data_IF_158803640793
#
_entry.id   IF_158803640793
#
_cell.length_a   1.000
_cell.length_b   1.000
_cell.length_c   1.000
_cell.angle_alpha   90.00
_cell.angle_beta   90.00
_cell.angle_gamma   90.00
#
_symmetry.space_group_name_H-M   'P 1'
#
loop_
_entity.id
_entity.type
_entity.pdbx_description
1 polymer ?
#
# COMPACT_ATOMS: atom_id res chain seq x y z
N UNK A 1 41.61 -11.60 19.10
CA UNK A 1 41.00 -10.79 17.57
C UNK A 1 41.16 -11.54 16.46
N UNK A 2 40.37 -12.14 16.17
CA UNK A 2 40.07 -13.33 14.71
C UNK A 2 40.04 -12.20 13.48
N UNK A 3 40.75 -11.95 12.84
CA UNK A 3 41.06 -11.73 11.39
C UNK A 3 39.73 -12.27 10.59
N UNK A 4 38.81 -10.82 9.89
CA UNK A 4 37.78 -11.70 8.94
C UNK A 4 38.36 -10.98 7.92
N UNK A 5 38.08 -12.24 7.32
CA UNK A 5 39.32 -12.23 5.67
C UNK A 5 37.64 -12.41 4.55
N UNK A 6 37.55 -10.88 4.02
CA UNK A 6 36.46 -10.90 3.24
C UNK A 6 36.93 -11.61 1.91
N UNK A 7 36.47 -12.56 1.25
CA UNK A 7 36.46 -13.13 0.70
C UNK A 7 35.19 -12.64 -0.66
N UNK A 8 36.14 -13.14 -2.14
CA UNK A 8 35.67 -12.03 -3.09
C UNK A 8 33.78 -12.33 -3.80
N UNK A 9 33.26 -11.55 -4.64
CA UNK A 9 31.78 -11.33 -5.33
C UNK A 9 32.46 -11.79 -6.45
N UNK A 10 31.41 -12.99 -6.93
CA UNK A 10 31.24 -13.57 -8.11
C UNK A 10 29.35 -13.57 -8.63
N UNK A 11 29.63 -12.64 -9.73
CA UNK A 11 28.12 -12.65 -10.35
C UNK A 11 28.53 -13.90 -11.19
N UNK A 12 27.32 -14.82 -11.02
CA UNK A 12 27.30 -15.91 -11.96
C UNK A 12 25.90 -15.27 -12.44
N UNK A 13 25.83 -15.85 -13.80
CA UNK A 13 25.10 -15.13 -14.75
C UNK A 13 23.62 -15.33 -14.54
N UNK A 14 23.23 -14.83 -15.12
CA UNK A 14 21.82 -14.76 -14.18
C UNK A 14 21.44 -14.18 -12.96
N UNK A 15 22.00 -12.40 -12.56
CA UNK A 15 21.29 -11.68 -11.80
C UNK A 15 21.21 -12.06 -10.17
N UNK A 16 21.78 -13.70 -9.90
CA UNK A 16 21.96 -13.90 -8.66
C UNK A 16 23.29 -13.51 -7.67
N UNK A 17 22.82 -12.27 -6.90
CA UNK A 17 24.11 -12.25 -6.10
C UNK A 17 24.23 -13.77 -4.93
N UNK A 18 25.42 -14.48 -5.47
CA UNK A 18 24.94 -15.63 -4.43
C UNK A 18 26.04 -14.97 -3.53
N UNK A 19 25.67 -14.92 -1.77
CA UNK A 19 26.81 -14.64 -0.86
C UNK A 19 27.12 -15.64 0.07
N UNK A 20 28.23 -16.14 -0.22
CA UNK A 20 28.86 -17.46 0.84
C UNK A 20 29.32 -15.90 1.84
N UNK A 21 28.70 -16.14 2.83
CA UNK A 21 29.28 -15.85 4.41
C UNK A 21 29.44 -16.93 5.20
N UNK A 22 30.68 -17.62 5.80
CA UNK A 22 31.07 -18.63 6.31
C UNK A 22 30.24 -18.68 7.94
N UNK A 23 30.19 -17.74 8.50
CA UNK A 23 29.65 -17.43 9.85
C UNK A 23 28.08 -16.98 10.08
N UNK A 24 27.28 -17.90 10.77
CA UNK A 24 25.90 -16.88 11.21
C UNK A 24 26.18 -15.27 11.93
N UNK A 25 27.09 -15.20 12.78
CA UNK A 25 27.41 -13.90 13.14
C UNK A 25 28.04 -12.81 12.21
N UNK A 26 28.60 -12.91 11.41
CA UNK A 26 29.20 -12.35 10.17
C UNK A 26 27.71 -11.84 9.11
N UNK A 27 27.07 -12.79 9.00
CA UNK A 27 25.53 -12.58 8.30
C UNK A 27 25.12 -11.46 8.27
N UNK A 28 24.86 -10.85 9.10
CA UNK A 28 23.92 -9.45 10.19
C UNK A 28 24.52 -8.18 10.10
N UNK A 29 26.21 -8.51 10.23
CA UNK A 29 27.30 -6.97 10.21
C UNK A 29 27.06 -6.79 8.91
N UNK A 30 27.34 -7.75 7.74
CA UNK A 30 27.37 -7.82 6.12
C UNK A 30 26.30 -6.94 5.84
N UNK A 31 25.25 -7.33 6.34
CA UNK A 31 23.77 -7.18 5.52
C UNK A 31 23.72 -5.49 5.78
N UNK A 32 23.74 -5.30 7.22
CA UNK A 32 23.83 -4.38 7.77
C UNK A 32 24.71 -3.40 7.08
N UNK A 33 25.76 -3.78 6.72
CA UNK A 33 27.02 -2.41 5.94
C UNK A 33 26.36 -2.56 4.69
N UNK A 34 25.77 -3.43 4.18
CA UNK A 34 25.20 -3.21 2.72
C UNK A 34 24.14 -2.19 2.43
N UNK A 35 22.94 -2.49 3.50
CA UNK A 35 21.91 -1.46 3.77
C UNK A 35 22.44 0.08 4.00
N UNK A 36 23.75 0.46 4.72
CA UNK A 36 24.79 1.42 4.90
C UNK A 36 24.78 1.93 3.71
N UNK A 37 25.84 1.43 2.81
CA UNK A 37 26.89 1.66 1.69
C UNK A 37 25.74 1.80 0.52
N UNK A 38 24.51 1.02 0.36
CA UNK A 38 23.98 0.86 -0.75
C UNK A 38 22.69 1.91 -0.11
N UNK A 39 22.04 2.20 0.11
CA UNK A 39 20.65 2.79 0.56
C UNK A 39 19.65 3.24 -0.12
N UNK A 40 19.76 3.42 -1.62
CA UNK A 40 19.21 3.49 -2.58
C UNK A 40 18.78 2.24 -3.69
N UNK A 41 19.44 1.09 -3.11
CA UNK A 41 19.06 0.09 -3.92
C UNK A 41 17.92 -0.87 -3.26
N UNK A 42 16.86 -1.18 -4.15
CA UNK A 42 15.81 -1.83 -3.51
C UNK A 42 16.00 -3.19 -3.52
N UNK A 43 17.08 -3.45 -4.00
CA UNK A 43 17.45 -5.34 -4.45
C UNK A 43 17.93 -5.58 -3.11
N UNK A 44 19.32 -4.91 -2.83
CA UNK A 44 19.98 -4.70 -1.12
C UNK A 44 18.61 -4.80 -0.32
N UNK A 45 17.52 -3.64 0.20
CA UNK A 45 16.12 -4.14 1.10
C UNK A 45 15.59 -5.18 1.00
N UNK A 46 15.65 -5.67 -0.43
CA UNK A 46 14.83 -6.78 -0.63
C UNK A 46 15.27 -8.11 0.42
N UNK A 47 16.49 -8.15 -0.39
CA UNK A 47 17.48 -9.17 0.07
C UNK A 47 17.94 -9.20 1.78
N UNK A 48 17.97 -8.12 2.13
CA UNK A 48 17.76 -7.70 3.25
C UNK A 48 17.05 -8.12 4.31
N UNK A 49 15.55 -8.15 3.82
CA UNK A 49 14.05 -8.98 4.12
C UNK A 49 14.14 -10.32 3.87
N UNK A 50 14.58 -10.94 3.21
CA UNK A 50 14.17 -12.38 3.13
C UNK A 50 15.20 -12.93 3.70
N UNK A 51 16.73 -12.15 4.02
CA UNK A 51 17.61 -12.82 5.06
C UNK A 51 17.53 -13.10 6.57
N UNK A 52 16.94 -11.41 6.91
CA UNK A 52 16.53 -11.44 8.43
C UNK A 52 15.24 -10.85 8.81
N UNK A 53 14.30 -11.58 8.44
CA UNK A 53 13.14 -11.29 8.80
C UNK A 53 12.98 -11.65 10.48
N UNK A 54 14.05 -12.38 10.60
CA UNK A 54 13.92 -12.87 12.52
C UNK A 54 14.24 -11.53 13.15
N UNK A 55 15.24 -10.66 12.71
CA UNK A 55 15.52 -9.61 13.38
C UNK A 55 14.78 -8.53 13.27
N UNK A 56 13.84 -7.90 14.27
CA UNK A 56 13.31 -6.89 14.03
C UNK A 56 13.73 -5.57 14.25
N UNK A 57 14.83 -5.05 14.42
CA UNK A 57 15.74 -3.90 14.05
C UNK A 57 16.11 -4.29 12.36
N UNK A 58 16.93 -4.83 11.96
CA UNK A 58 17.34 -4.82 10.54
C UNK A 58 16.10 -5.68 9.44
N UNK A 59 14.72 -6.18 10.15
CA UNK A 59 13.57 -6.19 9.24
C UNK A 59 13.17 -4.60 9.19
N UNK A 60 13.32 -3.59 10.39
CA UNK A 60 12.88 -2.38 10.24
C UNK A 60 13.55 -1.87 9.63
N UNK A 61 14.93 -1.33 9.11
CA UNK A 61 16.08 -0.58 8.77
C UNK A 61 15.53 -1.14 7.65
N UNK A 62 15.28 -2.64 6.59
CA UNK A 62 15.30 -2.92 5.41
C UNK A 62 14.27 -2.53 4.65
N UNK A 63 12.91 -2.53 5.52
CA UNK A 63 12.18 -1.80 5.50
C UNK A 63 12.11 -0.19 4.96
N UNK A 64 12.91 0.29 5.91
CA UNK A 64 12.89 1.69 5.44
C UNK A 64 13.65 1.95 4.51
N UNK A 65 14.52 1.26 4.23
CA UNK A 65 15.50 1.54 2.63
C UNK A 65 14.40 1.23 1.91
N UNK A 66 13.80 0.44 1.59
CA UNK A 66 13.00 -0.26 -0.01
C UNK A 66 11.57 1.07 0.42
N UNK A 67 11.39 1.81 1.58
CA UNK A 67 10.53 2.77 0.89
C UNK A 67 11.17 4.28 0.63
N UNK A 68 12.37 4.17 0.84
CA UNK A 68 13.16 5.09 0.52
C UNK A 68 13.81 5.43 -0.79
N UNK A 69 13.58 3.67 -1.35
CA UNK A 69 14.70 3.98 -2.62
C UNK A 69 13.33 3.42 -3.57
N UNK A 70 12.26 3.39 -3.68
CA UNK A 70 11.13 3.27 -4.16
C UNK A 70 10.28 5.06 -4.79
N UNK A 71 10.50 5.08 -5.45
CA UNK A 71 9.16 6.74 -5.68
C UNK A 71 8.07 6.32 -6.85
N UNK A 72 7.35 6.24 -6.51
CA UNK A 72 5.77 5.50 -7.28
C UNK A 72 5.53 6.57 -8.33
N UNK A 73 5.97 7.91 -8.24
CA UNK A 73 5.49 8.31 -8.72
C UNK A 73 6.54 8.75 -10.14
N UNK A 74 7.69 7.96 -10.20
CA UNK A 74 8.45 8.07 -11.23
C UNK A 74 8.67 6.55 -12.05
N UNK A 75 8.35 7.07 -13.27
CA UNK A 75 8.32 5.56 -14.29
C UNK A 75 9.55 4.33 -13.78
N UNK A 76 10.34 4.93 -13.47
CA UNK A 76 11.40 3.34 -12.85
C UNK A 76 10.43 2.91 -11.19
N UNK A 77 10.19 3.92 -10.48
CA UNK A 77 9.83 3.23 -9.06
C UNK A 77 8.70 2.57 -9.14
N UNK A 78 7.78 2.17 -10.39
CA UNK A 78 6.80 1.96 -10.67
C UNK A 78 7.30 0.56 -11.55
N UNK A 79 8.19 0.26 -12.38
CA UNK A 79 8.51 -0.87 -13.01
C UNK A 79 9.42 -1.66 -11.57
N UNK A 80 10.17 -0.70 -11.18
CA UNK A 80 11.10 -1.35 -9.55
C UNK A 80 9.32 -2.18 -9.08
N UNK A 81 8.42 -1.56 -8.18
CA UNK A 81 7.20 -1.46 -7.56
C UNK A 81 6.57 -3.51 -8.38
N UNK A 82 6.71 -2.70 -9.88
CA UNK A 82 5.92 -4.60 -10.49
C UNK A 82 7.21 -5.24 -10.53
N UNK A 83 8.62 -5.17 -10.69
CA UNK A 83 9.41 -6.18 -10.02
C UNK A 83 9.50 -6.63 -8.87
N UNK A 84 9.26 -6.24 -8.00
CA UNK A 84 9.35 -6.67 -6.35
C UNK A 84 7.95 -7.35 -6.22
N UNK A 85 6.83 -6.83 -6.81
CA UNK A 85 5.28 -7.40 -6.67
C UNK A 85 5.61 -8.80 -7.41
N UNK A 86 6.21 -8.86 -8.63
CA UNK A 86 6.89 -10.42 -9.60
C UNK A 86 7.62 -11.66 -8.57
N UNK A 87 8.20 -10.32 -7.64
CA UNK A 87 9.31 -11.39 -6.85
C UNK A 87 9.28 -12.00 -5.52
N UNK A 88 7.87 -12.19 -5.03
CA UNK A 88 7.23 -12.65 -3.35
C UNK A 88 7.31 -11.68 -2.31
N UNK A 89 7.64 -10.19 -3.24
CA UNK A 89 7.57 -9.48 -1.77
C UNK A 89 6.04 -9.45 -1.58
N UNK A 90 5.13 -9.26 -1.77
CA UNK A 90 3.88 -9.44 -0.90
C UNK A 90 4.19 -10.29 0.66
N UNK A 91 3.94 -11.76 -0.32
CA UNK A 91 4.12 -12.85 0.63
C UNK A 91 4.78 -11.97 1.79
N UNK A 92 6.42 -12.07 1.21
CA UNK A 92 7.37 -11.53 2.68
C UNK A 92 6.67 -10.42 3.33
N UNK A 93 5.94 -9.47 3.05
CA UNK A 93 4.91 -8.45 3.72
C UNK A 93 3.99 -8.67 4.90
N UNK A 94 3.32 -10.10 4.16
CA UNK A 94 2.28 -10.41 4.68
C UNK A 94 2.40 -11.66 6.10
N UNK A 95 3.70 -11.99 6.05
CA UNK A 95 4.46 -12.87 6.82
C UNK A 95 5.44 -11.36 7.99
N UNK A 96 5.90 -10.23 7.33
CA UNK A 96 6.13 -9.67 8.29
C UNK A 96 5.23 -8.97 9.27
N UNK A 97 4.44 -8.89 8.11
CA UNK A 97 2.88 -8.21 9.69
C UNK A 97 2.30 -9.38 10.30
N UNK A 98 2.29 -10.65 10.01
CA UNK A 98 2.14 -11.79 10.66
C UNK A 98 2.82 -11.58 12.01
N UNK A 99 4.08 -11.62 11.96
CA UNK A 99 4.81 -11.69 13.30
C UNK A 99 5.01 -10.51 13.83
N UNK A 100 4.93 -8.87 13.29
CA UNK A 100 5.44 -7.66 13.71
C UNK A 100 4.00 -6.75 13.77
N UNK A 101 3.03 -6.93 12.90
CA UNK A 101 2.35 -5.92 12.86
C UNK A 101 1.72 -5.35 13.70
N UNK A 102 1.47 -6.33 14.65
CA UNK A 102 0.76 -5.69 16.10
C UNK A 102 1.91 -5.78 17.41
N UNK A 103 2.85 -6.10 17.33
CA UNK A 103 3.90 -5.95 18.63
C UNK A 103 4.82 -4.73 18.22
N UNK A 104 5.45 -4.05 16.46
CA UNK A 104 6.10 -3.27 16.53
C UNK A 104 5.31 -2.23 15.46
N UNK A 105 5.31 -0.90 16.21
CA UNK A 105 4.59 0.15 15.28
C UNK A 105 5.19 0.70 14.08
N UNK A 106 6.54 0.58 13.92
CA UNK A 106 7.33 1.26 13.25
C UNK A 106 7.29 -0.33 11.75
N UNK A 107 7.74 -1.12 12.10
CA UNK A 107 7.99 -2.48 11.67
C UNK A 107 6.12 -1.94 10.51
N UNK A 108 5.13 -2.13 11.13
CA UNK A 108 4.15 -2.58 10.78
C UNK A 108 3.23 -1.03 10.07
N UNK A 109 3.97 0.18 10.18
CA UNK A 109 3.58 1.21 9.51
C UNK A 109 4.76 1.41 8.55
N UNK A 110 5.85 0.85 8.26
CA UNK A 110 6.52 1.34 6.97
C UNK A 110 6.17 -0.27 6.50
N UNK A 111 5.49 -1.25 6.27
CA UNK A 111 5.01 -2.26 5.61
C UNK A 111 3.60 -2.02 4.98
N UNK A 112 2.78 -1.18 5.87
CA UNK A 112 1.65 -0.32 5.18
C UNK A 112 1.74 0.86 4.23
N UNK A 113 2.99 1.29 4.29
CA UNK A 113 3.66 2.86 3.80
C UNK A 113 3.50 1.97 2.28
N UNK A 114 4.74 0.33 1.58
CA UNK A 114 5.25 0.28 0.80
C UNK A 114 3.68 -0.73 0.29
N UNK A 115 2.27 -1.37 0.97
CA UNK A 115 1.05 -1.82 0.99
C UNK A 115 0.86 -0.70 0.15
N UNK A 116 0.49 0.36 0.63
CA UNK A 116 -0.52 1.75 0.18
C UNK A 116 0.52 1.52 -2.00
N UNK A 117 1.80 1.93 -1.75
CA UNK A 117 2.15 2.17 -3.10
C UNK A 117 1.97 0.82 -3.93
N UNK A 118 1.73 -0.32 -3.56
CA UNK A 118 1.60 -1.66 -4.55
C UNK A 118 0.38 -1.20 -4.62
N UNK A 119 -0.37 -1.04 -3.97
CA UNK A 119 -2.31 -1.23 -4.16
C UNK A 119 -2.83 -0.27 -5.25
N UNK A 120 -1.72 0.83 -5.43
CA UNK A 120 -1.98 2.08 -6.48
C UNK A 120 -1.86 0.92 -8.15
N UNK A 121 -1.55 -0.18 -7.92
CA UNK A 121 -1.25 -0.78 -9.21
C UNK A 121 -2.17 -1.94 -9.62
N UNK A 122 -2.71 -2.21 -10.67
CA UNK A 122 -3.84 -3.56 -10.82
C UNK A 122 -2.89 -4.55 -10.39
N UNK A 123 -1.37 -5.41 -11.08
CA UNK A 123 -1.05 -6.55 -10.54
C UNK A 123 -0.96 -6.11 -8.79
N UNK A 124 -0.42 -4.90 -8.75
CA UNK A 124 -0.41 -5.52 -6.86
C UNK A 124 -1.30 -5.20 -6.14
N UNK A 125 -2.99 -5.12 -6.25
CA UNK A 125 -3.83 -5.28 -6.07
C UNK A 125 -4.12 -6.40 -5.91
N UNK A 126 -3.98 -7.36 -6.88
CA UNK A 126 -4.59 -8.77 -6.81
C UNK A 126 -3.65 -9.77 -6.31
N UNK A 127 -2.60 -9.23 -6.22
CA UNK A 127 -0.94 -9.86 -5.00
C UNK A 127 -1.75 -9.94 -3.65
N UNK A 128 -1.96 -8.42 -3.35
CA UNK A 128 -2.09 -7.95 -2.44
C UNK A 128 -3.87 -8.92 -1.36
N UNK A 129 -4.64 -8.96 -2.60
CA UNK A 129 -5.81 -9.84 -2.42
C UNK A 129 -5.14 -11.40 -1.90
N UNK A 130 -4.45 -11.77 -2.90
CA UNK A 130 -4.13 -13.50 -2.56
C UNK A 130 -3.44 -13.84 -1.38
N UNK A 131 -2.47 -12.90 -1.14
CA UNK A 131 -1.64 -12.89 0.30
C UNK A 131 -2.78 -12.81 1.25
N UNK A 132 -3.86 -12.55 1.48
CA UNK A 132 -4.58 -11.92 2.76
C UNK A 132 -4.25 -10.77 3.59
N UNK A 133 -3.34 -9.97 2.56
CA UNK A 133 -3.04 -8.56 3.34
C UNK A 133 -3.55 -7.61 4.05
N UNK A 134 -5.00 -7.59 3.13
CA UNK A 134 -6.19 -7.15 3.88
C UNK A 134 -6.22 -6.78 5.22
N UNK A 135 -6.74 -8.08 6.07
CA UNK A 135 -6.95 -8.38 7.92
C UNK A 135 -5.80 -8.24 8.51
N UNK A 136 -4.53 -7.92 8.47
CA UNK A 136 -3.31 -7.77 8.43
C UNK A 136 -3.14 -6.40 8.77
N UNK A 137 -3.78 -5.25 8.00
CA UNK A 137 -3.05 -4.22 7.96
C UNK A 137 -4.06 -3.56 8.61
N UNK A 138 -5.39 -3.73 8.96
CA UNK A 138 -6.29 -3.80 9.48
C UNK A 138 -6.22 -3.49 10.96
N UNK A 139 -5.90 -5.15 10.97
CA UNK A 139 -5.67 -5.46 12.50
C UNK A 139 -3.79 -4.42 13.23
N UNK A 140 -3.32 -4.07 12.34
CA UNK A 140 -1.80 -3.43 12.47
C UNK A 140 -2.42 -1.90 13.11
N UNK A 141 -3.53 -1.41 12.00
CA UNK A 141 -4.21 0.20 12.26
C UNK A 141 -4.95 0.52 13.67
N UNK A 142 -5.89 -1.04 13.83
CA UNK A 142 -6.91 -0.87 15.31
C UNK A 142 -5.59 -0.79 16.77
N UNK A 143 -4.36 -2.02 16.36
CA UNK A 143 -3.82 -2.06 17.71
C UNK A 143 -2.75 -0.47 17.63
N UNK A 144 -2.60 0.12 16.83
CA UNK A 144 -1.58 1.16 16.85
C UNK A 144 -2.58 2.42 16.67
N UNK A 145 -3.90 3.03 16.98
CA UNK A 145 -4.57 3.97 16.58
C UNK A 145 -4.28 5.09 16.97
N UNK A 146 -3.70 5.26 17.45
CA UNK A 146 -2.42 6.65 17.67
C UNK A 146 -1.55 7.17 16.66
N UNK A 147 -0.95 6.05 16.07
CA UNK A 147 -0.12 5.91 15.08
C UNK A 147 -0.76 6.82 13.55
N UNK A 148 -1.08 8.07 13.52
CA UNK A 148 -1.76 8.40 12.51
C UNK A 148 -1.56 8.31 10.66
N UNK A 149 -0.04 8.54 10.86
CA UNK A 149 0.80 7.47 9.61
C UNK A 149 0.15 6.82 9.05
N UNK A 150 0.83 4.93 10.13
CA UNK A 150 -0.04 4.23 9.58
C UNK A 150 -1.37 4.08 9.46
N UNK A 151 -2.45 4.49 9.87
CA UNK A 151 -4.05 4.70 9.99
C UNK A 151 -4.07 5.78 8.74
N UNK A 152 -3.26 6.26 8.06
CA UNK A 152 -3.62 7.20 6.64
C UNK A 152 -3.25 6.03 5.56
N UNK A 153 -1.59 5.43 5.27
CA UNK A 153 -1.60 4.40 5.07
C UNK A 153 -2.46 3.49 4.68
N UNK A 154 -3.10 2.95 5.87
CA UNK A 154 -4.11 1.68 5.64
C UNK A 154 -5.02 2.34 4.81
N UNK A 155 -5.77 3.52 5.30
CA UNK A 155 -6.76 4.09 4.39
C UNK A 155 -6.35 4.23 2.94
N UNK A 156 -5.43 4.80 2.24
CA UNK A 156 -5.52 5.13 1.58
C UNK A 156 -5.05 3.57 0.55
N UNK A 157 -4.21 2.63 1.31
CA UNK A 157 -4.35 1.24 0.27
C UNK A 157 -5.64 0.80 0.51
N UNK A 158 -6.51 0.26 1.37
CA UNK A 158 -8.25 0.18 1.08
C UNK A 158 -8.36 1.04 0.10
N UNK A 159 -8.55 2.37 0.18
CA UNK A 159 -9.65 2.94 -0.77
C UNK A 159 -8.99 3.09 -2.44
N UNK A 160 -7.41 2.23 -2.69
CA UNK A 160 -6.76 1.98 -3.74
C UNK A 160 -7.53 0.53 -4.23
N UNK A 161 -7.58 -0.33 -3.22
CA UNK A 161 -7.77 -1.82 -3.49
C UNK A 161 -9.57 -1.76 -4.02
N UNK A 162 -10.08 -0.93 -3.19
CA UNK A 162 -11.78 -0.42 -3.75
C UNK A 162 -12.18 -0.12 -4.69
N UNK A 163 -11.04 0.20 -5.83
CA UNK A 163 -11.20 0.71 -7.09
C UNK A 163 -11.49 -0.45 -7.61
N UNK A 164 -11.07 -0.93 -7.97
CA UNK A 164 -11.32 -2.03 -9.03
C UNK A 164 -12.65 -3.16 -8.60
N UNK A 165 -13.46 -3.33 -9.44
CA UNK A 165 -14.50 -4.06 -9.44
C UNK A 165 -14.44 -5.14 -8.88
N UNK A 166 -13.40 -6.10 -9.33
CA UNK A 166 -12.90 -7.54 -9.13
C UNK A 166 -12.83 -7.42 -7.48
N UNK A 167 -12.33 -6.69 -7.19
CA UNK A 167 -10.97 -6.36 -5.88
C UNK A 167 -12.65 -6.23 -4.74
N UNK A 168 -13.69 -5.14 -5.21
CA UNK A 168 -14.59 -5.52 -4.48
C UNK A 168 -15.56 -6.46 -3.95
N UNK A 169 -15.46 -7.23 -5.08
CA UNK A 169 -16.05 -8.64 -5.08
C UNK A 169 -15.61 -9.55 -4.36
N UNK A 170 -14.49 -9.80 -3.79
CA UNK A 170 -13.81 -10.59 -3.43
C UNK A 170 -13.56 -10.06 -1.38
N UNK A 171 -13.70 -9.08 -1.32
CA UNK A 171 -12.96 -8.21 -0.32
C UNK A 171 -14.18 -8.30 0.97
N UNK A 172 -13.63 -8.04 2.31
CA UNK A 172 -14.81 -8.11 3.27
C UNK A 172 -14.84 -6.63 3.32
N UNK A 173 -16.07 -6.35 2.46
CA UNK A 173 -16.65 -5.27 2.42
C UNK A 173 -17.07 -4.13 3.87
N UNK A 174 -17.69 -5.25 4.54
CA UNK A 174 -18.44 -4.63 5.87
C UNK A 174 -16.85 -4.12 7.14
N UNK A 175 -15.61 -5.26 6.64
CA UNK A 175 -14.82 -5.07 7.60
C UNK A 175 -14.03 -3.76 7.42
N UNK A 176 -13.39 -3.35 6.47
CA UNK A 176 -13.22 -2.81 5.48
C UNK A 176 -13.68 -0.96 5.79
N UNK A 177 -15.08 -1.16 5.43
CA UNK A 177 -15.81 -0.02 5.44
C UNK A 177 -16.22 0.52 7.21
N UNK A 178 -16.14 -0.39 7.94
CA UNK A 178 -16.24 -0.23 9.37
C UNK A 178 -14.77 0.52 10.00
N UNK A 179 -13.75 -0.03 9.29
CA UNK A 179 -12.65 0.08 9.42
C UNK A 179 -12.50 1.92 9.16
N UNK A 180 -13.07 2.35 8.01
CA UNK A 180 -12.86 3.22 7.22
C UNK A 180 -13.81 4.41 8.08
N UNK A 181 -14.64 3.74 8.47
CA UNK A 181 -16.05 5.25 9.21
C UNK A 181 -15.03 5.45 10.60
N UNK A 182 -14.85 4.35 11.22
CA UNK A 182 -14.12 4.28 12.30
C UNK A 182 -12.65 5.81 12.52
N UNK A 183 -11.99 5.10 11.33
CA UNK A 183 -10.89 6.17 10.86
C UNK A 183 -10.61 7.71 11.24
N UNK A 184 -11.89 7.67 10.15
CA UNK A 184 -12.54 9.33 9.81
C UNK A 184 -12.94 9.55 10.73
N UNK A 185 -13.92 8.87 11.59
CA UNK A 185 -14.45 9.21 13.27
C UNK A 185 -13.33 10.03 14.14
N UNK A 186 -12.32 8.89 14.30
CA UNK A 186 -11.50 9.38 15.27
C UNK A 186 -10.06 10.02 15.09
N UNK A 187 -10.46 10.76 13.93
CA UNK A 187 -9.03 11.40 12.99
C UNK A 187 -9.73 12.35 12.44
N UNK A 188 -10.96 13.33 12.85
CA UNK A 188 -11.68 14.28 12.30
C UNK A 188 -10.74 15.52 11.55
N UNK A 189 -9.59 15.76 12.76
CA UNK A 189 -8.83 16.95 12.55
C UNK A 189 -7.80 16.55 11.68
N UNK A 190 -8.13 15.57 11.30
CA UNK A 190 -6.44 14.75 10.69
C UNK A 190 -6.63 15.14 8.81
N UNK A 191 -6.88 15.95 8.14
CA UNK A 191 -7.71 16.09 6.66
C UNK A 191 -7.43 15.24 6.23
N UNK A 192 -5.59 14.86 6.00
CA UNK A 192 -5.27 13.42 4.99
C UNK A 192 -5.61 11.96 5.37
N UNK A 193 -6.28 11.75 6.52
CA UNK A 193 -6.24 10.57 6.77
C UNK A 193 -8.09 10.42 6.60
N UNK A 194 -8.91 11.37 6.84
CA UNK A 194 -10.28 11.85 6.45
C UNK A 194 -10.47 12.05 5.27
N UNK A 195 -9.62 12.42 4.41
CA UNK A 195 -9.48 12.27 2.84
C UNK A 195 -9.80 11.40 1.95
N UNK A 196 -8.47 10.27 2.79
CA UNK A 196 -8.19 8.62 2.04
C UNK A 196 -9.27 7.67 2.62
N UNK A 197 -9.90 8.30 3.90
CA UNK A 197 -11.12 7.59 4.62
C UNK A 197 -12.11 7.58 3.39
N UNK A 198 -12.73 8.84 3.04
CA UNK A 198 -13.68 9.08 2.32
C UNK A 198 -13.43 8.43 0.74
N UNK A 199 -12.47 8.90 0.35
CA UNK A 199 -12.12 8.01 -0.65
C UNK A 199 -12.19 6.73 -0.95
N UNK A 200 -11.56 6.04 0.27
CA UNK A 200 -12.29 4.64 0.05
C UNK A 200 -13.67 4.23 0.33
N UNK A 201 -14.61 4.85 1.11
CA UNK A 201 -15.79 4.67 1.26
C UNK A 201 -16.61 5.14 -0.13
N UNK A 202 -16.21 5.71 -0.80
CA UNK A 202 -16.59 6.28 -2.12
C UNK A 202 -16.38 5.54 -3.20
N UNK A 203 -15.31 4.40 -3.44
CA UNK A 203 -14.76 3.26 -3.71
C UNK A 203 -15.67 2.51 -3.22
N UNK A 204 -16.08 2.26 -2.11
CA UNK A 204 -16.80 1.66 -1.38
C UNK A 204 -18.61 1.23 -2.18
N UNK A 205 -19.21 2.31 -2.21
CA UNK A 205 -20.28 2.98 -2.28
C UNK A 205 -20.94 2.11 -3.45
N UNK A 206 -19.83 1.50 -4.57
CA UNK A 206 -20.09 0.90 -5.99
C UNK A 206 -20.33 -0.27 -5.90
N UNK A 207 -20.57 -0.98 -4.80
CA UNK A 207 -21.25 -2.39 -3.96
C UNK A 207 -22.65 -1.63 -3.34
N UNK A 208 -23.82 -2.38 -3.73
CA UNK A 208 -25.20 -2.13 -3.39
C UNK A 208 -25.17 -2.45 -1.64
N UNK A 209 -25.27 -3.44 -1.65
CA UNK A 209 -24.75 -3.86 0.17
C UNK A 209 -24.14 -2.95 0.49
N UNK A 210 -22.93 -2.07 0.57
CA UNK A 210 -22.27 -1.23 0.85
C UNK A 210 -22.81 0.13 1.20
N UNK A 211 -23.20 0.41 0.23
CA UNK A 211 -24.49 1.59 -0.29
C UNK A 211 -25.79 1.51 0.61
N UNK A 212 -26.10 0.55 0.93
CA UNK A 212 -27.38 0.40 2.34
C UNK A 212 -26.26 0.55 3.55
N UNK A 213 -25.85 -0.11 3.73
CA UNK A 213 -25.20 -0.01 4.86
C UNK A 213 -25.10 1.10 5.27
N UNK A 214 -24.50 1.88 4.47
CA UNK A 214 -24.10 3.33 4.89
C UNK A 214 -25.09 4.43 4.80
N UNK A 215 -25.86 3.85 4.17
CA UNK A 215 -27.56 5.08 4.06
C UNK A 215 -28.61 4.69 5.46
N UNK A 216 -28.02 3.24 6.17
CA UNK A 216 -28.83 2.63 7.44
C UNK A 216 -28.23 3.79 8.29
N UNK A 217 -26.86 4.13 8.27
CA UNK A 217 -25.96 4.77 9.52
C UNK A 217 -26.29 6.56 9.34
N UNK A 218 -27.51 6.68 9.26
CA UNK A 218 -28.22 8.23 9.39
C UNK A 218 -26.91 9.22 10.39
N UNK A 219 -27.24 8.62 11.93
CA UNK A 219 -25.79 9.70 12.46
C UNK A 219 -25.17 9.36 11.81
N UNK A 220 -24.14 8.57 11.41
CA UNK A 220 -22.87 8.97 11.01
C UNK A 220 -22.44 10.09 9.60
N UNK A 221 -23.59 9.46 8.93
CA UNK A 221 -23.80 10.82 7.61
C UNK A 221 -23.33 12.07 8.26
N UNK A 222 -24.73 12.35 9.13
CA UNK A 222 -24.69 13.77 9.96
C UNK A 222 -23.36 14.17 10.35
N UNK A 223 -22.29 13.31 11.07
CA UNK A 223 -21.11 13.44 11.56
C UNK A 223 -20.11 13.05 10.19
N UNK A 224 -20.49 12.85 9.68
CA UNK A 224 -19.34 12.94 8.54
C UNK A 224 -19.90 14.82 7.59
N UNK A 225 -21.08 14.83 7.56
CA UNK A 225 -21.31 16.48 6.88
C UNK A 225 -20.58 17.56 7.56
N UNK A 226 -20.69 17.44 9.11
CA UNK A 226 -19.99 18.08 10.12
C UNK A 226 -18.44 18.22 10.08
N UNK A 227 -17.76 17.16 9.87
CA UNK A 227 -16.57 16.71 9.62
C UNK A 227 -15.99 17.66 8.72
N UNK A 228 -16.59 17.21 7.61
CA UNK A 228 -16.12 17.78 6.08
C UNK A 228 -17.00 19.58 6.43
N UNK A 229 -17.68 19.88 6.79
CA UNK A 229 -18.05 21.74 6.77
C UNK A 229 -16.72 22.06 7.47
N UNK A 230 -15.82 21.42 8.32
CA UNK A 230 -15.16 21.89 9.15
C UNK A 230 -13.60 21.89 8.64
N UNK A 231 -13.67 20.66 7.55
CA UNK A 231 -12.42 21.09 6.87
C UNK A 231 -11.58 22.07 5.60
N UNK A 232 -11.04 23.09 5.74
CA UNK A 232 -10.30 24.13 5.27
C UNK A 232 -10.64 23.90 3.59
N UNK A 233 -10.54 22.76 3.07
CA UNK A 233 -10.27 22.69 1.78
C UNK A 233 -11.41 21.83 1.13
N UNK A 234 -12.55 22.33 0.91
CA UNK A 234 -13.80 22.09 0.16
C UNK A 234 -13.39 21.19 -0.40
N UNK A 235 -12.90 19.42 0.12
CA UNK A 235 -12.64 18.81 -1.11
C UNK A 235 -13.75 18.26 -2.42
N UNK A 236 -13.56 18.13 -3.73
CA UNK A 236 -14.75 17.50 -4.63
C UNK A 236 -14.80 16.22 -4.51
N UNK A 237 -13.58 15.49 -3.75
CA UNK A 237 -13.99 14.15 -3.43
C UNK A 237 -15.12 13.74 -2.85
N UNK A 238 -15.18 14.71 -1.44
CA UNK A 238 -16.37 14.23 -0.37
C UNK A 238 -17.35 14.93 -0.93
N UNK A 239 -17.53 16.33 -1.67
CA UNK A 239 -18.93 16.41 -2.23
C UNK A 239 -19.37 15.37 -3.46
N UNK A 240 -18.88 14.64 -4.23
CA UNK A 240 -18.69 13.44 -5.10
C UNK A 240 -19.46 12.38 -4.26
N UNK A 241 -18.84 12.09 -3.00
CA UNK A 241 -19.35 11.07 -2.48
C UNK A 241 -20.56 11.35 -1.38
N UNK A 242 -21.25 12.30 -1.11
CA UNK A 242 -22.49 13.14 -1.01
C UNK A 242 -23.56 12.55 -2.54
N UNK A 243 -22.90 13.29 -3.11
CA UNK A 243 -23.82 13.12 -4.49
C UNK A 243 -24.04 12.01 -4.99
N UNK A 244 -22.89 10.89 -5.12
CA UNK A 244 -23.04 9.77 -5.29
C UNK A 244 -24.20 8.88 -4.58
N UNK A 245 -23.75 9.15 -3.01
CA UNK A 245 -24.67 8.26 -2.39
C UNK A 245 -26.02 8.17 -2.50
N UNK A 246 -26.74 9.87 -2.14
CA UNK A 246 -27.88 10.25 -2.66
C UNK A 246 -28.42 10.15 -3.32
N UNK A 247 -28.09 9.54 -4.92
CA UNK A 247 -28.32 9.24 -6.43
C UNK A 247 -28.68 7.91 -6.31
N UNK A 248 -27.90 7.10 -5.38
CA UNK A 248 -28.19 5.38 -5.22
C UNK A 248 -29.43 5.33 -4.19
N UNK A 249 -29.26 6.12 -3.52
CA UNK A 249 -30.52 6.12 -2.31
C UNK A 249 -31.72 6.43 -2.99
N UNK A 250 -31.68 7.52 -3.77
CA UNK A 250 -33.15 7.70 -4.73
C UNK A 250 -33.45 6.69 -5.47
N UNK A 251 -32.72 6.16 -6.35
CA UNK A 251 -32.56 4.59 -7.33
C UNK A 251 -33.02 3.81 -6.41
N UNK A 252 -32.11 3.68 -4.97
CA UNK A 252 -32.85 2.01 -4.46
C UNK A 252 -34.11 2.52 -3.96
N UNK A 253 -34.49 3.92 -3.14
CA UNK A 253 -35.67 3.48 -2.82
C UNK A 253 -36.85 3.80 -4.50
N UNK A 254 -36.70 4.27 -5.25
CA UNK A 254 -37.22 3.73 -6.56
C UNK A 254 -37.58 2.57 -6.94
N UNK A 255 -36.14 1.67 -6.86
CA UNK A 255 -36.70 0.29 -7.21
C UNK A 255 -37.13 -0.46 -6.10
N UNK A 256 -37.28 0.05 -4.90
CA UNK A 256 -38.12 -0.69 -3.74
C UNK A 256 -39.36 -0.32 -3.65
N UNK A 257 -39.80 0.88 -4.02
CA UNK A 257 -41.39 1.29 -4.47
C UNK A 257 -41.98 0.35 -6.22
N UNK A 258 -40.58 0.20 -6.91
CA UNK A 258 -41.62 -0.31 -7.74
C UNK A 258 -41.07 -2.04 -7.76
N UNK A 259 -40.72 -2.48 -7.19
CA UNK A 259 -40.60 -3.79 -6.46
C UNK A 259 -42.28 -3.90 -5.14
N UNK A 260 -42.18 -2.78 -4.83
CA UNK A 260 -43.55 -2.78 -4.04
C UNK A 260 -44.99 -2.49 -4.80
N UNK A 261 -44.86 -1.88 -6.18
CA UNK A 261 -45.73 -1.87 -7.07
C UNK A 261 -45.81 -2.89 -8.11
N UNK A 262 -44.74 -4.00 -7.85
CA UNK A 262 -45.18 -5.24 -8.76
C UNK A 262 -45.04 -6.09 -7.85
N UNK A 263 -44.93 -6.42 -6.65
CA UNK A 263 -45.83 -7.38 -5.93
C UNK A 263 -47.35 -6.55 -5.91
N UNK A 264 -47.72 -5.62 -5.87
CA UNK A 264 -49.08 -5.09 -5.47
C UNK A 264 -49.64 -5.48 -7.54
N UNK A 265 -49.16 -5.47 -8.17
CA UNK A 265 -49.65 -6.16 -9.64
C UNK A 265 -50.01 -7.32 -10.27
N UNK A 266 -49.77 -8.14 -9.20
CA UNK A 266 -50.30 -9.85 -9.45
C UNK A 266 -51.51 -10.13 -9.20
N UNK A 267 -52.67 -9.61 -9.46
CA UNK A 267 -53.54 -10.45 -9.62
C UNK A 267 -54.66 -9.89 -10.88
N UNK A 268 -54.79 -10.25 -12.27
CA UNK A 268 -55.14 -10.25 -12.79
C UNK A 268 -54.79 -10.90 -14.33
N UNK A 269 -55.25 -11.09 -15.42
CA UNK A 269 -55.31 -12.49 -16.30
C UNK A 269 -54.86 -12.02 -17.90
N UNK A 270 -54.13 -12.43 -18.74
CA UNK A 270 -53.46 -12.29 -20.04
C UNK A 270 -53.58 -11.13 -20.71
N UNK A 271 -52.74 -11.16 -21.88
CA UNK A 271 -52.87 -12.12 -22.98
C UNK A 271 -51.33 -11.77 -23.31
N UNK A 272 -50.24 -12.31 -24.63
CA UNK A 272 -49.31 -11.98 -25.56
C UNK A 272 -49.30 -10.51 -25.93
N UNK A 273 -47.99 -10.80 -26.13
CA UNK A 273 -47.56 -10.68 -27.77
C UNK A 273 -45.90 -10.17 -27.60
N UNK A 274 -44.85 -10.62 -28.36
CA UNK A 274 -43.37 -10.70 -28.98
C UNK A 274 -43.09 -9.33 -29.15
N UNK A 275 -41.68 -9.19 -29.02
CA UNK A 275 -40.72 -8.11 -29.81
C UNK A 275 -39.71 -7.95 -29.26
N UNK A 276 -38.27 -8.29 -29.50
CA UNK A 276 -37.03 -7.38 -29.44
C UNK A 276 -35.94 -6.91 -28.55
N UNK A 277 -35.33 -7.22 -28.79
CA UNK A 277 -33.53 -6.84 -28.88
C UNK A 277 -33.25 -6.64 -27.54
N UNK A 278 -31.93 -7.45 -27.12
CA UNK A 278 -31.09 -7.74 -25.99
C UNK A 278 -30.01 -6.17 -26.93
N UNK A 279 -29.46 -5.38 -26.04
CA UNK A 279 -28.64 -4.02 -26.39
C UNK A 279 -27.84 -4.30 -25.15
N UNK A 280 -26.59 -4.79 -25.31
CA UNK A 280 -25.70 -5.23 -24.34
C UNK A 280 -24.51 -3.78 -24.32
N UNK A 281 -24.94 -2.43 -23.53
CA UNK A 281 -23.77 -1.92 -23.52
C UNK A 281 -23.16 -2.12 -22.80
N UNK A 282 -21.54 -2.97 -22.80
CA UNK A 282 -20.28 -2.49 -22.08
C UNK A 282 -19.98 -1.55 -22.04
N UNK A 283 -20.25 -0.42 -20.80
CA UNK A 283 -20.10 1.01 -20.87
C UNK A 283 -18.73 0.61 -19.79
N UNK A 284 -17.48 1.19 -20.80
CA UNK A 284 -15.80 1.27 -20.16
C UNK A 284 -15.82 3.03 -19.67
N UNK A 285 -16.58 3.69 -18.64
CA UNK A 285 -16.26 4.78 -18.94
C UNK A 285 -14.63 4.87 -18.00
N UNK A 286 -13.86 5.56 -18.92
CA UNK A 286 -12.38 6.28 -18.80
C UNK A 286 -12.72 7.27 -17.99
N UNK A 287 -13.07 7.23 -16.44
CA UNK A 287 -12.24 8.00 -15.24
C UNK A 287 -11.00 8.41 -15.29
N UNK A 288 -10.37 9.03 -16.24
CA UNK A 288 -8.82 9.52 -15.61
C UNK A 288 -8.75 10.26 -14.66
N UNK A 289 -8.66 9.70 -13.53
CA UNK A 289 -8.33 10.60 -12.37
C UNK A 289 -6.47 11.17 -12.45
N UNK A 290 -6.59 12.41 -12.42
CA UNK A 290 -5.20 13.23 -12.20
C UNK A 290 -4.75 12.51 -10.76
N UNK A 291 -3.03 12.33 -10.96
CA UNK A 291 -2.81 11.72 -9.63
C UNK A 291 -2.14 13.18 -8.89
N UNK A 292 -2.86 13.48 -8.05
CA UNK A 292 -2.66 14.44 -7.49
C UNK A 292 -1.35 14.09 -6.48
N UNK A 293 -0.26 15.20 -6.54
CA UNK A 293 1.20 14.56 -5.65
C UNK A 293 1.00 15.10 -4.22
N UNK A 294 1.07 14.06 -3.83
CA UNK A 294 1.11 13.93 -2.12
C UNK A 294 2.04 12.74 -2.19
N UNK A 295 3.14 13.28 -1.99
CA UNK A 295 4.46 12.11 -1.74
C UNK A 295 4.59 12.00 -0.69
N UNK A 296 4.49 10.54 0.26
CA UNK A 296 4.74 10.39 1.59
C UNK A 296 6.10 10.39 1.81
N UNK A 297 7.20 11.11 1.18
CA UNK A 297 8.29 11.00 1.70
C UNK A 297 9.00 12.20 2.32
N UNK A 298 8.39 13.38 2.18
CA UNK A 298 8.46 14.22 3.09
C UNK A 298 9.17 13.87 4.65
N UNK A 299 7.82 13.06 5.25
CA UNK A 299 7.42 12.83 6.23
C UNK A 299 8.86 11.63 6.88
N UNK A 300 9.54 11.27 5.99
CA UNK A 300 10.51 10.00 6.27
C UNK A 300 11.78 10.82 6.54
N UNK A 301 12.44 11.93 5.89
CA UNK A 301 13.30 12.45 5.67
C UNK A 301 13.79 13.56 7.59
N UNK A 302 12.36 14.07 8.33
CA UNK A 302 12.65 14.81 9.45
C UNK A 302 13.49 13.82 10.20
N UNK A 303 13.65 12.67 11.04
CA UNK A 303 14.54 11.95 11.70
C UNK A 303 15.99 11.65 11.55
N UNK A 304 16.60 12.72 10.32
CA UNK A 304 17.57 12.44 9.78
C UNK A 304 18.56 12.92 10.73
N UNK A 305 18.23 13.85 11.98
CA UNK A 305 19.60 13.86 12.87
C UNK A 305 19.63 13.24 14.01
N UNK A 306 18.80 12.24 14.34
CA UNK A 306 18.73 11.52 15.48
C UNK A 306 19.58 10.35 14.86
N UNK A 307 19.54 10.30 13.79
CA UNK A 307 20.40 9.22 13.23
C UNK A 307 22.19 8.78 13.03
N UNK A 308 22.42 10.59 12.47
CA UNK A 308 23.99 10.35 12.69
C UNK A 308 24.61 10.30 13.75
N UNK A 309 24.39 10.37 14.90
CA UNK A 309 24.65 10.10 16.07
C UNK A 309 24.90 8.42 16.09
N UNK A 310 24.32 7.56 15.63
CA UNK A 310 24.68 5.83 15.38
C UNK A 310 25.33 5.58 14.58
N UNK A 311 25.47 5.88 13.55
CA UNK A 311 27.13 6.34 12.54
C UNK A 311 28.31 6.11 13.12
N UNK A 312 28.52 7.55 14.09
CA UNK A 312 29.89 7.55 14.30
C UNK A 312 30.79 6.74 15.08
N UNK A 313 30.38 5.36 15.12
CA UNK A 313 30.96 4.17 16.10
C UNK A 313 31.73 3.56 15.30
N UNK A 314 31.46 3.73 13.94
CA UNK A 314 32.43 2.24 13.01
C UNK A 314 33.61 3.00 11.80
N UNK A 315 34.16 3.82 12.27
CA UNK A 315 35.17 4.68 11.92
C UNK A 315 36.58 3.93 11.61
N UNK A 316 36.86 2.65 11.85
CA UNK A 316 37.72 2.03 11.31
C UNK A 316 38.08 1.03 10.25
N UNK A 317 38.11 1.22 9.23
CA UNK A 317 38.14 0.09 8.36
C UNK A 317 39.60 0.79 7.54
N UNK A 318 40.67 -0.82 7.12
CA UNK A 318 41.72 -0.30 6.34
C UNK A 318 41.44 0.54 5.06
N UNK A 319 42.31 1.39 4.78
CA UNK A 319 42.11 2.02 2.75
C UNK A 319 42.08 0.97 1.80
N UNK A 320 42.45 -0.04 1.89
CA UNK A 320 42.61 -1.35 1.06
C UNK A 320 41.53 -1.99 0.78
N UNK A 321 40.82 -1.75 1.60
CA UNK A 321 38.89 -2.04 1.42
C UNK A 321 38.22 -1.14 0.06
N UNK A 322 38.89 0.30 0.38
CA UNK A 322 37.79 1.30 0.02
C UNK A 322 38.25 0.91 -1.96
N UNK A 323 39.31 0.72 -2.01
CA UNK A 323 40.15 0.54 -3.72
C UNK A 323 39.44 -0.43 -4.45
N UNK A 324 39.22 -1.37 -3.94
CA UNK A 324 38.09 -3.01 -4.28
C UNK A 324 36.80 -2.56 -4.98
N UNK A 325 36.48 -1.71 -3.90
CA UNK A 325 34.76 -1.86 -3.71
C UNK A 325 34.90 -0.13 -4.76
N UNK A 326 35.35 0.66 -5.10
CA UNK A 326 35.08 1.88 -5.63
C UNK A 326 35.64 1.13 -7.52
N UNK A 327 36.69 0.24 -7.63
CA UNK A 327 36.68 0.16 -8.71
C UNK A 327 35.66 -1.06 -9.32
N UNK A 328 35.32 -1.84 -8.38
CA UNK A 328 34.56 -3.15 -8.35
C UNK A 328 32.86 -2.21 -8.54
N UNK A 329 32.69 -1.14 -8.07
CA UNK A 329 31.38 0.00 -8.53
C UNK A 329 32.05 0.66 -10.50
N UNK A 330 33.18 0.59 -10.62
CA UNK A 330 33.17 1.67 -11.78
C UNK A 330 33.22 0.51 -13.31
N UNK A 331 33.97 -0.76 -13.02
CA UNK A 331 33.23 -1.70 -13.25
C UNK A 331 32.21 -1.95 -13.90
N UNK A 332 31.06 -1.93 -13.11
CA UNK A 332 29.28 -1.95 -13.27
C UNK A 332 29.23 -0.88 -14.24
N UNK A 333 29.38 -0.13 -13.93
CA UNK A 333 28.93 1.63 -14.66
C UNK A 333 29.55 1.16 -16.21
N UNK A 334 30.79 0.97 -16.26
CA UNK A 334 31.39 0.51 -17.53
C UNK A 334 30.36 -0.50 -18.33
N UNK A 335 30.25 -1.79 -17.52
CA UNK A 335 29.73 -2.41 -17.94
C UNK A 335 27.87 -2.48 -18.52
N UNK A 336 27.57 -1.77 -17.62
CA UNK A 336 26.48 -1.15 -17.99
C UNK A 336 26.27 -0.51 -19.39
N UNK A 337 27.09 0.63 -19.69
CA UNK A 337 27.10 1.93 -20.30
C UNK A 337 27.30 0.78 -22.01
N UNK A 338 28.61 -0.19 -21.56
CA UNK A 338 28.72 -1.26 -23.54
C UNK A 338 27.79 -2.10 -23.63
N UNK A 339 26.64 -1.94 -22.67
CA UNK A 339 25.36 -3.21 -22.68
C UNK A 339 24.52 -1.98 -23.69
N UNK A 340 23.81 -0.98 -23.46
CA UNK A 340 23.19 -0.06 -23.56
C UNK A 340 23.16 0.44 -24.80
N UNK A 341 25.18 0.54 -25.39
CA UNK A 341 25.07 0.99 -26.73
C UNK A 341 26.11 -0.44 -27.45
#
# INVERSE_FOLDING_TARGET
>A
MMAINPRKFQIVGNMQMVFTVDEESGKDAYVLSALTKLPDNPFVALSALHFLQHDPLTTRLALQRLVQSIDPNTEKGVQDLSWLTEHHLVDLLANILADYGTSNENIACSVCAIVFDISGQPKGRSELIKFGIIPKIIESARTFPRQRKLVYFVCGALGNLLWEKKTRDIVLMKEIVNFLMASIVNNETEERIVREGIRGLYNACYVEETAEMLSSARSWMEKLENIMNNLTDRNSTAHLFFQKLEQKLETSQEDNLVKKISWVSVTSEQEEVAGSAAVESQETEDCSFSQVDNSPRKCLNNNKEEWNSISQGCSTLPSYAMLSVVLGGLLLSAFAYYRWH
#
